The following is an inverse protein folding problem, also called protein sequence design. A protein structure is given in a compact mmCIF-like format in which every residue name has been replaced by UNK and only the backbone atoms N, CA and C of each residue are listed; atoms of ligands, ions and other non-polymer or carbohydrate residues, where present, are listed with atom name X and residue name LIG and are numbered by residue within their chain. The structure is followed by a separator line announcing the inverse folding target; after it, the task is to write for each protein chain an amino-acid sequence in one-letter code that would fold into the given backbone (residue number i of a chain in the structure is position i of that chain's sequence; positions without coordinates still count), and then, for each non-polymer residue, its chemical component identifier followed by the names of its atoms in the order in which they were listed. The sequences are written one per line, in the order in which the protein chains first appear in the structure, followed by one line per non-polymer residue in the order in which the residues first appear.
data_IF_424991242566
#
_entry.id   IF_424991242566
#
_cell.length_a   1.000
_cell.length_b   1.000
_cell.length_c   1.000
_cell.angle_alpha   90.00
_cell.angle_beta   90.00
_cell.angle_gamma   90.00
#
_symmetry.space_group_name_H-M   'P 1'
#
loop_
_entity.id
_entity.type
_entity.pdbx_description
1 polymer ?
#
# COMPACT_ATOMS: atom_id res chain seq x y z
N UNK A 1 -9.37 -6.90 6.25
CA UNK A 1 -9.13 -5.27 5.57
C UNK A 1 -9.15 -5.11 4.33
N UNK A 2 -9.63 -3.85 3.91
CA UNK A 2 -9.74 -3.67 2.57
C UNK A 2 -8.34 -2.62 2.56
N UNK A 3 -7.97 -3.20 1.16
CA UNK A 3 -6.74 -2.45 0.46
C UNK A 3 -6.55 -2.17 -0.76
N UNK A 4 -6.56 -1.22 -0.91
CA UNK A 4 -5.98 -0.52 -2.34
C UNK A 4 -4.68 -0.90 -2.87
N UNK A 5 -5.03 -1.36 -3.99
CA UNK A 5 -3.14 -2.06 -4.80
C UNK A 5 -3.15 -0.71 -5.92
N UNK A 6 -1.63 -0.47 -6.08
CA UNK A 6 -1.58 0.96 -6.62
C UNK A 6 -0.34 0.13 -7.47
N UNK A 7 -0.19 0.22 -8.64
CA UNK A 7 0.95 -0.38 -9.61
C UNK A 7 0.75 0.22 -10.90
N UNK A 8 1.57 0.37 -11.35
CA UNK A 8 1.40 0.67 -13.08
C UNK A 8 1.58 -0.79 -13.88
N UNK A 9 2.23 -1.99 -13.51
CA UNK A 9 2.05 -3.41 -14.03
C UNK A 9 1.24 -3.83 -13.16
N UNK A 10 0.39 -3.68 -14.87
CA UNK A 10 -1.22 -5.06 -14.53
C UNK A 10 -1.20 -6.19 -14.41
N UNK A 11 0.31 -6.55 -14.38
CA UNK A 11 0.54 -8.36 -14.25
C UNK A 11 0.58 -8.37 -12.62
N UNK A 12 1.66 -7.37 -12.31
CA UNK A 12 1.83 -7.12 -10.91
C UNK A 12 1.12 -7.02 -10.16
N UNK A 13 0.00 -6.06 -10.32
CA UNK A 13 -1.50 -5.46 -9.52
C UNK A 13 -2.48 -7.14 -9.36
N UNK A 14 -2.69 -7.48 -10.93
CA UNK A 14 -2.95 -8.53 -10.81
C UNK A 14 -3.22 -9.71 -9.67
N UNK A 15 -1.36 -10.07 -10.08
CA UNK A 15 -0.86 -10.92 -9.12
C UNK A 15 -1.14 -11.05 -7.47
N UNK A 16 -0.95 -9.26 -7.21
CA UNK A 16 -1.21 -8.87 -6.00
C UNK A 16 -2.40 -9.10 -5.13
N UNK A 17 -3.77 -8.90 -6.49
CA UNK A 17 -4.78 -8.22 -5.97
C UNK A 17 -5.22 -10.10 -5.39
N UNK A 18 -5.18 -11.37 -6.18
CA UNK A 18 -4.99 -12.60 -6.02
C UNK A 18 -4.26 -13.45 -4.51
N UNK A 19 -3.43 -12.43 -4.07
CA UNK A 19 -2.68 -12.80 -2.67
C UNK A 19 -3.31 -12.08 -1.95
N UNK A 20 -3.49 -11.07 -1.95
CA UNK A 20 -4.92 -10.32 -1.16
C UNK A 20 -5.98 -10.83 -0.47
N UNK A 21 -6.49 -11.39 -1.69
CA UNK A 21 -7.50 -12.27 -1.41
C UNK A 21 -7.21 -13.78 -1.14
N UNK A 22 -5.81 -14.52 -0.96
CA UNK A 22 -5.50 -15.75 -0.70
C UNK A 22 -4.93 -15.19 0.67
N UNK A 23 -5.18 -14.51 1.31
CA UNK A 23 -4.64 -13.93 2.53
C UNK A 23 -6.19 -13.55 3.54
N UNK A 24 -7.09 -13.50 2.58
CA UNK A 24 -8.66 -13.22 3.36
C UNK A 24 -8.69 -11.82 3.63
N UNK A 25 -8.42 -11.16 2.93
CA UNK A 25 -8.02 -9.52 2.81
C UNK A 25 -9.35 -9.40 1.32
N UNK A 26 -9.78 -7.77 1.34
CA UNK A 26 -10.61 -7.68 0.28
C UNK A 26 -9.94 -6.61 -0.29
N UNK A 27 -9.80 -6.58 -1.67
CA UNK A 27 -9.16 -5.41 -2.73
C UNK A 27 -10.32 -4.47 -2.82
N UNK A 28 -9.73 -3.10 -2.55
CA UNK A 28 -11.03 -2.07 -2.25
C UNK A 28 -10.78 -1.73 -4.03
N UNK A 29 -10.15 -1.54 -4.75
CA UNK A 29 -9.60 -0.66 -5.76
C UNK A 29 -8.11 -1.48 -6.12
N UNK A 30 -8.04 -1.50 -7.40
CA UNK A 30 -6.83 -1.03 -8.09
C UNK A 30 -6.49 0.27 -8.59
N UNK A 31 -5.41 0.76 -8.56
CA UNK A 31 -4.65 1.72 -9.26
C UNK A 31 -3.48 1.94 -10.07
N UNK A 32 -3.78 2.52 -11.05
CA UNK A 32 -2.59 2.21 -11.66
C UNK A 32 -1.23 3.15 -12.46
N UNK A 33 -1.66 4.57 -11.40
CA UNK A 33 -0.95 5.75 -11.48
C UNK A 33 -1.34 6.51 -9.95
N UNK A 34 0.08 7.14 -9.19
CA UNK A 34 0.04 8.26 -8.07
C UNK A 34 -1.45 8.74 -8.60
N UNK A 35 -2.15 9.59 -8.66
CA UNK A 35 -2.99 10.79 -9.43
C UNK A 35 -4.33 9.25 -9.03
N UNK A 36 -4.40 8.13 -9.93
CA UNK A 36 -5.63 7.05 -9.65
C UNK A 36 -5.65 7.02 -7.96
N UNK A 37 -3.88 6.63 -7.47
CA UNK A 37 -4.43 6.00 -5.97
C UNK A 37 -4.84 7.28 -5.52
N UNK A 38 -4.71 8.40 -5.33
CA UNK A 38 -4.96 9.24 -4.59
C UNK A 38 -6.60 9.68 -4.72
N UNK A 39 -7.03 9.81 -5.98
CA UNK A 39 -8.92 9.68 -6.39
C UNK A 39 -9.29 8.17 -5.18
N UNK A 40 -8.75 7.16 -5.56
CA UNK A 40 -9.34 5.89 -5.42
C UNK A 40 -9.32 5.78 -3.98
N UNK A 41 -8.15 6.46 -3.06
CA UNK A 41 -8.16 6.28 -1.52
C UNK A 41 -9.06 7.06 -1.27
N UNK A 42 -9.68 8.34 -1.92
CA UNK A 42 -10.65 9.16 -1.49
C UNK A 42 -11.85 8.66 -1.64
N UNK A 43 -12.20 7.98 -2.45
CA UNK A 43 -13.43 7.54 -2.96
C UNK A 43 -13.71 5.87 -2.38
N UNK A 44 -12.78 5.10 -2.28
CA UNK A 44 -13.16 3.97 -1.69
C UNK A 44 -12.78 3.60 0.16
N UNK A 45 -11.59 4.52 0.35
CA UNK A 45 -11.39 4.85 1.98
C UNK A 45 -11.22 3.16 2.53
N UNK A 46 -9.90 3.01 1.76
CA UNK A 46 -9.04 1.46 2.23
C UNK A 46 -8.11 1.58 3.38
N UNK A 47 -8.23 0.24 3.90
CA UNK A 47 -7.95 0.25 5.36
C UNK A 47 -6.50 0.46 5.05
N UNK A 48 -5.86 0.13 4.28
CA UNK A 48 -4.17 0.21 3.99
C UNK A 48 -4.17 0.19 2.50
N UNK A 49 -2.81 0.53 1.76
CA UNK A 49 -2.48 0.86 0.61
C UNK A 49 -1.18 0.01 0.16
N UNK A 50 -1.45 -0.78 -0.53
CA UNK A 50 0.36 -1.41 -1.30
C UNK A 50 0.52 -0.73 -2.76
N UNK A 51 1.41 0.40 -2.41
CA UNK A 51 1.67 1.25 -3.44
C UNK A 51 3.21 0.83 -3.58
N UNK A 52 3.68 0.74 -5.22
CA UNK A 52 4.52 1.02 -6.08
C UNK A 52 5.03 2.38 -6.16
N UNK A 53 6.50 2.36 -5.86
CA UNK A 53 7.20 4.13 -5.83
C UNK A 53 7.17 4.18 -7.47
N UNK A 54 7.80 3.54 -8.67
CA UNK A 54 8.09 4.13 -10.04
C UNK A 54 6.98 4.02 -10.78
N UNK A 55 6.13 4.67 -10.77
CA UNK A 55 4.80 4.96 -11.90
C UNK A 55 4.97 6.15 -12.41
N UNK A 56 4.68 6.39 -13.84
CA UNK A 56 4.64 7.66 -14.34
C UNK A 56 3.64 8.56 -14.18
N UNK A 57 4.30 9.36 -15.01
CA UNK A 57 3.57 11.25 -14.17
C UNK A 57 3.89 11.53 -12.57
N UNK A 58 2.76 10.84 -11.50
CA UNK A 58 2.81 11.06 -10.62
C UNK A 58 3.70 9.88 -9.23
N UNK A 59 4.77 10.07 -8.88
CA UNK A 59 5.48 8.64 -8.43
C UNK A 59 4.36 8.04 -6.90
N UNK A 60 4.94 7.12 -6.19
CA UNK A 60 4.77 6.92 -5.16
C UNK A 60 4.68 7.49 -3.61
N UNK A 61 5.96 7.99 -4.22
CA UNK A 61 6.30 9.41 -2.64
C UNK A 61 5.32 9.60 -2.57
N UNK A 62 5.01 10.58 -4.02
CA UNK A 62 4.48 12.36 -3.59
C UNK A 62 2.82 11.53 -3.35
N UNK A 63 2.42 10.59 -3.76
CA UNK A 63 1.06 10.04 -3.83
C UNK A 63 0.76 9.95 -2.09
N UNK A 64 2.02 9.13 -1.67
CA UNK A 64 1.30 9.06 -0.39
C UNK A 64 1.96 9.71 0.04
N UNK A 65 2.86 11.23 0.21
CA UNK A 65 2.62 12.18 1.26
C UNK A 65 0.83 13.07 0.88
N UNK A 66 0.16 13.00 -0.47
CA UNK A 66 -0.81 13.85 -0.73
C UNK A 66 -1.87 13.38 0.10
N UNK A 67 -1.95 11.61 0.06
CA UNK A 67 -2.60 10.65 0.98
C UNK A 67 -2.75 11.42 2.61
N UNK A 68 -1.29 10.95 2.97
CA UNK A 68 -0.80 11.51 4.52
C UNK A 68 -1.37 13.17 5.28
N UNK A 69 -1.31 13.81 3.67
CA UNK A 69 -1.58 15.09 4.01
C UNK A 69 -3.07 15.36 4.31
N UNK A 70 -3.63 14.66 3.52
CA UNK A 70 -5.19 14.55 3.48
C UNK A 70 -5.64 13.87 4.52
N UNK A 71 -5.47 12.76 4.96
CA UNK A 71 -5.17 11.58 6.29
C UNK A 71 -4.23 11.06 6.80
N UNK A 72 -3.94 11.92 7.87
CA UNK A 72 -2.13 11.46 8.71
C UNK A 72 -2.53 10.23 9.21
N UNK A 73 -3.78 9.09 9.73
CA UNK A 73 -4.02 8.00 9.98
C UNK A 73 -3.75 7.03 8.82
N UNK A 74 -3.92 7.52 7.76
CA UNK A 74 -3.54 6.17 6.26
C UNK A 74 -1.88 5.55 6.63
N UNK A 75 -2.76 4.32 6.05
CA UNK A 75 -1.32 3.42 6.17
C UNK A 75 -1.09 2.90 4.81
N UNK A 76 0.30 3.14 4.54
CA UNK A 76 0.69 3.05 3.21
C UNK A 76 1.69 1.63 3.57
N UNK A 77 1.74 0.80 2.54
CA UNK A 77 3.46 -0.03 2.46
C UNK A 77 3.76 0.05 1.39
N UNK A 78 5.09 0.27 1.14
CA UNK A 78 5.87 0.71 -0.09
C UNK A 78 6.23 -0.78 -0.79
N UNK A 79 5.80 -0.93 -1.75
CA UNK A 79 6.13 -2.98 -2.64
C UNK A 79 7.12 -1.98 -3.74
N UNK A 80 8.22 -2.29 -3.72
CA UNK A 80 9.09 -1.70 -4.64
C UNK A 80 10.35 -2.55 -5.16
N UNK A 81 11.00 -2.46 -6.52
CA UNK A 81 12.20 -3.10 -6.72
C UNK A 81 13.35 -2.44 -5.71
N UNK A 82 13.13 -1.14 -5.98
CA UNK A 82 14.25 -0.51 -5.20
C UNK A 82 13.90 0.24 -3.62
N UNK A 83 13.52 -1.12 -2.51
CA UNK A 83 12.57 -0.94 -1.68
C UNK A 83 13.95 -0.30 -0.16
N UNK A 84 15.31 -0.29 -0.73
CA UNK A 84 16.71 0.10 -0.29
C UNK A 84 16.51 1.84 -0.25
N UNK A 85 15.45 2.25 -1.40
CA UNK A 85 15.95 3.70 -1.66
C UNK A 85 15.27 4.40 -0.27
N UNK A 86 15.91 5.41 0.01
CA UNK A 86 15.83 6.36 1.04
C UNK A 86 14.48 7.22 0.60
N UNK A 87 14.30 7.26 -0.17
CA UNK A 87 12.75 7.93 -0.29
C UNK A 87 11.46 7.39 0.00
N UNK A 88 11.65 5.88 0.22
CA UNK A 88 10.84 5.06 0.79
C UNK A 88 10.93 4.65 1.98
N UNK A 89 12.07 4.93 2.85
CA UNK A 89 11.99 4.56 4.34
C UNK A 89 10.52 5.34 4.71
N UNK A 90 10.06 4.65 5.71
CA UNK A 90 9.00 5.13 6.62
C UNK A 90 9.77 6.43 7.32
N UNK A 91 10.00 6.43 8.12
CA UNK A 91 10.51 7.97 8.47
C UNK A 91 10.73 8.87 7.41
N UNK A 92 11.09 8.83 6.23
CA UNK A 92 11.10 9.86 4.99
C UNK A 92 9.81 10.21 4.50
N UNK A 93 9.38 8.98 4.01
CA UNK A 93 8.04 8.92 3.25
C UNK A 93 6.52 8.83 4.35
N UNK A 94 6.52 8.58 5.39
CA UNK A 94 5.66 8.38 6.29
C UNK A 94 5.04 7.11 5.86
N UNK A 95 4.83 6.30 5.26
CA UNK A 95 4.65 4.88 4.91
C UNK A 95 4.71 3.93 6.47
N UNK A 96 3.91 2.83 6.54
CA UNK A 96 4.35 2.04 7.84
C UNK A 96 5.47 0.96 7.75
N UNK A 97 5.77 0.81 6.45
CA UNK A 97 6.70 -0.43 6.02
C UNK A 97 6.43 -0.69 4.72
N UNK A 98 8.07 -0.94 4.15
CA UNK A 98 8.67 -1.31 2.59
C UNK A 98 9.00 -2.41 2.59
N UNK A 99 8.51 -3.43 1.46
CA UNK A 99 8.39 -4.62 1.23
C UNK A 99 9.04 -4.46 -0.51
N UNK A 100 10.39 -5.58 -0.17
CA UNK A 100 10.95 -5.57 -1.90
C UNK A 100 9.90 -6.30 -2.57
N UNK A 101 10.42 -6.02 -3.67
CA UNK A 101 10.12 -6.77 -5.05
C UNK A 101 10.96 -8.15 -5.49
N UNK A 102 10.92 -9.22 -5.74
CA UNK A 102 9.75 -10.24 -5.94
C UNK A 102 9.49 -10.57 -4.43
N UNK A 103 8.10 -10.08 -4.27
CA UNK A 103 7.45 -10.38 -2.51
C UNK A 103 7.07 -12.16 -2.98
N UNK A 104 7.04 -12.68 -1.58
CA UNK A 104 6.18 -14.06 -1.61
C UNK A 104 5.33 -13.58 -0.92
N UNK A 105 4.03 -14.60 -1.08
CA UNK A 105 2.53 -14.98 -0.65
C UNK A 105 3.14 -15.37 0.79
N UNK A 106 4.29 -15.19 1.51
CA UNK A 106 4.31 -15.57 3.09
C UNK A 106 4.99 -14.13 3.57
N UNK A 107 5.85 -13.23 3.02
CA UNK A 107 6.02 -11.89 3.25
C UNK A 107 4.97 -11.13 3.00
N UNK A 108 3.85 -11.24 2.43
CA UNK A 108 2.93 -10.43 1.97
C UNK A 108 1.93 -10.87 3.09
N UNK A 109 1.52 -11.92 3.77
CA UNK A 109 0.43 -12.21 4.48
C UNK A 109 1.20 -11.82 5.98
N UNK A 110 2.45 -12.22 6.08
CA UNK A 110 2.67 -11.45 7.28
C UNK A 110 2.54 -10.10 8.06
N UNK A 111 2.79 -9.30 6.56
CA UNK A 111 3.28 -7.80 6.51
C UNK A 111 1.35 -7.68 7.10
N UNK A 112 0.40 -8.25 6.02
CA UNK A 112 -0.96 -7.70 6.05
C UNK A 112 -1.60 -8.36 7.29
N UNK A 113 -1.26 -9.19 7.96
CA UNK A 113 -1.58 -9.75 9.30
C UNK A 113 -1.14 -9.15 10.81
N UNK A 114 0.38 -8.31 10.95
CA UNK A 114 0.50 -7.31 11.66
C UNK A 114 -0.30 -6.11 11.74
N UNK A 115 -0.51 -5.81 10.31
CA UNK A 115 -1.64 -4.25 10.18
C UNK A 115 -2.55 -4.64 10.24
N UNK A 116 -3.38 -5.86 10.34
CA UNK A 116 -5.06 -6.27 10.75
C UNK A 116 -4.69 -6.56 11.88
N UNK A 117 -4.22 -7.09 12.50
CA UNK A 117 -3.97 -7.43 14.27
C UNK A 117 -4.15 -5.78 14.87
N UNK A 118 -3.16 -4.87 14.24
CA UNK A 118 -3.39 -3.31 14.67
C UNK A 118 -4.98 -2.34 14.38
N UNK A 119 -4.90 -2.37 13.40
CA UNK A 119 -6.38 -2.15 13.18
C UNK A 119 -7.73 -2.63 13.98
N UNK A 120 -7.23 -4.02 14.43
CA UNK A 120 -8.78 -4.95 15.40
C UNK A 120 -8.35 -4.73 16.61
N UNK A 121 -7.33 -3.69 17.17
CA UNK A 121 -7.13 -3.91 18.58
C UNK A 121 -7.48 -2.64 19.22
N UNK A 122 -8.18 -2.71 20.07
CA UNK A 122 -9.45 -1.34 20.62
C UNK A 122 -7.70 -0.95 21.10
N UNK A 123 -7.89 0.31 21.29
CA UNK A 123 -7.52 1.57 22.20
C UNK A 123 -7.11 1.32 23.33
N UNK A 124 -6.13 0.95 23.86
CA UNK A 124 -5.60 1.26 25.02
C UNK A 124 -5.72 2.01 25.97
N UNK A 125 -6.40 1.64 27.25
CA UNK A 125 -7.47 2.85 28.17
C UNK A 125 -6.27 3.14 28.75
#
# INVERSE_FOLDING_TARGET
MRILIVDDDKGFAGMMAQLVDLCQHEVAGIASSGLEAIQSYHRNKPDLVLMDYKMQKLNGLTACRNILSNNPAARIIFVSGIAWNHDLSPRYSGAVAVLPKPITAGQLKEALDNFAEAASTPPSV
#
